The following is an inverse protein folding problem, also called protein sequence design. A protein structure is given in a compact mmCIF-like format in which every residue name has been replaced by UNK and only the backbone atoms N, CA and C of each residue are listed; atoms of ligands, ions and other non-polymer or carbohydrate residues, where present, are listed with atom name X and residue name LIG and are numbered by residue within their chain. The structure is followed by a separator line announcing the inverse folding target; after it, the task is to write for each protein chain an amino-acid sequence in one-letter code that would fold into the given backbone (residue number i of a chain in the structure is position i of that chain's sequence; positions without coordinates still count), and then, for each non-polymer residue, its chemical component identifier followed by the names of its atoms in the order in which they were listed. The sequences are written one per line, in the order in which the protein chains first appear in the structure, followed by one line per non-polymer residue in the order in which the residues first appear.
data_IF_231615284756
#
_entry.id   IF_231615284756
#
_cell.length_a   1.000
_cell.length_b   1.000
_cell.length_c   1.000
_cell.angle_alpha   90.00
_cell.angle_beta   90.00
_cell.angle_gamma   90.00
#
_symmetry.space_group_name_H-M   'P 1'
#
loop_
_entity.id
_entity.type
_entity.pdbx_description
1 polymer ?
#
# COMPACT_ATOMS: atom_id res chain seq x y z
N UNK A 1 76.31 -31.75 1.07
CA UNK A 1 75.64 -30.80 2.79
C UNK A 1 75.19 -29.81 1.82
N UNK A 2 73.49 -29.47 2.70
CA UNK A 2 72.71 -28.54 2.48
C UNK A 2 72.60 -28.33 4.12
N UNK A 3 72.84 -26.44 3.93
CA UNK A 3 72.28 -26.01 5.75
C UNK A 3 71.42 -25.30 5.23
N UNK A 4 70.16 -25.34 5.95
CA UNK A 4 68.97 -24.64 6.44
C UNK A 4 69.14 -23.20 6.92
N UNK A 5 68.71 -22.27 6.25
CA UNK A 5 68.33 -20.62 6.48
C UNK A 5 67.56 -21.21 7.30
N UNK A 6 67.44 -20.47 8.80
CA UNK A 6 66.82 -20.51 9.89
C UNK A 6 65.67 -19.04 9.20
N UNK A 7 64.91 -18.84 8.92
CA UNK A 7 63.90 -17.41 8.54
C UNK A 7 63.55 -17.44 9.93
N UNK A 8 63.81 -16.16 10.38
CA UNK A 8 62.71 -15.75 11.66
C UNK A 8 61.51 -15.07 11.33
N UNK A 9 60.46 -15.47 11.59
CA UNK A 9 59.19 -14.99 10.97
C UNK A 9 58.62 -13.98 12.31
N UNK A 10 58.80 -12.96 11.72
CA UNK A 10 58.72 -11.51 13.19
C UNK A 10 57.32 -11.33 12.57
N UNK A 11 55.87 -11.89 14.34
CA UNK A 11 54.89 -12.02 13.78
C UNK A 11 54.80 -10.64 14.43
N UNK A 12 54.09 -9.50 13.51
CA UNK A 12 53.43 -8.39 13.77
C UNK A 12 51.40 -8.71 14.14
N UNK A 13 51.94 -8.30 15.32
CA UNK A 13 50.35 -8.23 16.18
C UNK A 13 49.91 -6.74 15.97
N UNK A 14 48.73 -6.69 14.79
CA UNK A 14 47.74 -5.69 14.40
C UNK A 14 46.43 -6.15 15.38
N UNK A 15 46.58 -4.90 16.72
CA UNK A 15 45.49 -4.85 17.57
C UNK A 15 44.15 -4.10 16.69
N UNK A 16 43.36 -4.87 16.12
CA UNK A 16 41.99 -4.15 15.48
C UNK A 16 41.32 -3.88 16.91
N UNK A 17 41.16 -2.58 16.96
CA UNK A 17 40.73 -1.78 17.92
C UNK A 17 38.91 -2.14 17.22
N UNK A 18 38.47 -3.00 17.87
CA UNK A 18 36.77 -2.60 17.38
C UNK A 18 35.82 -1.45 17.77
N UNK A 19 35.61 -0.53 17.37
CA UNK A 19 35.23 0.53 17.59
C UNK A 19 33.51 0.30 17.90
N UNK A 20 32.67 -0.31 18.37
CA UNK A 20 31.59 -0.31 18.64
C UNK A 20 30.94 1.09 18.46
N UNK A 21 30.38 0.82 17.15
CA UNK A 21 28.93 2.00 16.75
C UNK A 21 27.95 1.72 17.75
N UNK A 22 27.12 2.49 18.57
CA UNK A 22 26.30 2.07 19.29
C UNK A 22 25.35 2.21 17.73
N UNK A 23 24.30 1.25 17.49
CA UNK A 23 22.92 0.81 16.39
C UNK A 23 22.14 2.03 17.27
N UNK A 24 21.74 2.88 16.91
CA UNK A 24 20.75 3.69 17.26
C UNK A 24 19.78 2.84 16.08
N UNK A 25 18.60 2.30 17.12
CA UNK A 25 17.83 1.43 16.35
C UNK A 25 16.62 2.82 16.15
N UNK A 26 16.77 3.25 15.19
CA UNK A 26 15.52 4.19 15.06
C UNK A 26 14.43 3.09 14.99
N UNK A 27 13.79 3.30 15.86
CA UNK A 27 12.50 2.84 16.30
C UNK A 27 11.02 3.31 15.19
N UNK A 28 11.39 3.40 14.10
CA UNK A 28 10.48 3.49 13.02
C UNK A 28 8.95 3.18 13.73
N UNK A 29 7.76 3.94 13.91
CA UNK A 29 6.92 3.18 14.59
C UNK A 29 5.86 2.69 13.51
N UNK A 30 5.60 1.28 13.95
CA UNK A 30 5.63 0.44 12.55
C UNK A 30 4.08 1.41 11.98
N UNK A 31 3.56 0.96 10.59
CA UNK A 31 2.98 2.08 9.62
C UNK A 31 1.70 1.38 10.37
N UNK A 32 0.89 2.29 10.81
CA UNK A 32 -0.71 2.17 11.03
C UNK A 32 -1.37 1.19 10.43
N UNK A 33 -1.22 -0.12 11.21
CA UNK A 33 -2.43 -1.08 10.23
C UNK A 33 -3.53 -0.42 9.62
N UNK A 34 -4.03 0.89 10.03
CA UNK A 34 -5.43 1.36 10.36
C UNK A 34 -5.20 1.04 8.10
N UNK A 35 -6.86 1.28 7.91
CA UNK A 35 -7.08 1.60 6.07
C UNK A 35 -6.81 3.24 5.90
N UNK A 36 -5.63 3.15 5.22
CA UNK A 36 -4.91 4.44 4.79
C UNK A 36 -6.01 5.32 4.73
N UNK A 37 -7.38 5.28 3.77
CA UNK A 37 -8.59 6.23 3.44
C UNK A 37 -8.90 6.61 5.05
N UNK A 38 -8.94 6.33 6.18
CA UNK A 38 -9.57 6.92 7.15
C UNK A 38 -8.24 7.84 7.97
N UNK A 39 -7.13 8.26 7.30
CA UNK A 39 -6.21 9.44 7.63
C UNK A 39 -6.94 10.58 6.59
N UNK A 40 -7.58 10.33 6.15
CA UNK A 40 -8.23 11.34 4.97
C UNK A 40 -9.70 11.64 5.09
N UNK A 41 -9.86 12.84 5.28
CA UNK A 41 -11.76 13.46 5.13
C UNK A 41 -12.44 12.69 3.58
N UNK A 42 -13.19 12.02 3.82
CA UNK A 42 -14.06 11.24 2.99
C UNK A 42 -15.55 11.95 3.04
N UNK A 43 -15.38 12.21 1.74
CA UNK A 43 -17.02 13.10 1.57
C UNK A 43 -17.95 12.53 1.02
N UNK A 44 -18.19 11.46 0.30
CA UNK A 44 -19.02 10.34 -0.16
C UNK A 44 -18.80 8.81 -0.63
N UNK A 45 -19.04 8.33 -0.85
CA UNK A 45 -19.26 6.56 -1.22
C UNK A 45 -20.21 6.07 -2.55
N UNK A 46 -19.44 6.16 -3.59
CA UNK A 46 -20.93 5.57 -4.29
C UNK A 46 -20.52 4.36 -5.07
N UNK A 47 -21.33 3.69 -5.61
CA UNK A 47 -21.02 2.56 -6.47
C UNK A 47 -20.48 2.36 -7.59
N UNK A 48 -19.58 1.73 -8.12
CA UNK A 48 -19.12 1.88 -9.36
C UNK A 48 -19.37 0.75 -10.10
N UNK A 49 -19.99 1.33 -10.99
CA UNK A 49 -20.93 0.63 -12.22
C UNK A 49 -20.40 0.68 -13.51
N UNK A 50 -20.30 -0.10 -14.75
CA UNK A 50 -19.54 -0.55 -15.83
C UNK A 50 -20.76 -0.75 -16.65
N UNK A 51 -20.87 -0.18 -18.06
CA UNK A 51 -21.79 -0.71 -18.41
C UNK A 51 -21.25 -1.78 -19.55
N UNK A 52 -21.91 -2.91 -19.17
CA UNK A 52 -21.40 -4.21 -20.38
C UNK A 52 -22.80 -4.53 -21.12
N UNK A 53 -22.26 -4.69 -22.67
CA UNK A 53 -23.05 -5.05 -23.50
C UNK A 53 -23.55 -6.29 -24.08
N UNK A 54 -24.63 -6.83 -23.90
CA UNK A 54 -25.12 -8.32 -23.89
C UNK A 54 -26.06 -8.81 -25.19
N UNK A 55 -25.46 -9.07 -25.98
CA UNK A 55 -25.94 -9.04 -27.30
C UNK A 55 -26.70 -7.71 -27.56
N UNK A 56 -28.02 -7.72 -27.60
CA UNK A 56 -28.19 -6.06 -27.97
C UNK A 56 -28.67 -5.68 -26.77
N UNK A 57 -28.42 -5.63 -25.64
CA UNK A 57 -29.01 -5.31 -24.57
C UNK A 57 -27.62 -4.73 -24.07
N UNK A 58 -27.72 -3.69 -22.99
CA UNK A 58 -26.78 -3.11 -22.05
C UNK A 58 -27.54 -3.08 -20.58
N UNK A 59 -25.96 -3.22 -20.04
CA UNK A 59 -26.71 -3.98 -18.10
C UNK A 59 -25.44 -3.21 -17.27
N UNK A 60 -25.99 -2.65 -16.37
CA UNK A 60 -25.12 -1.44 -15.14
C UNK A 60 -24.63 -3.06 -14.54
N UNK A 61 -23.52 -3.28 -14.49
CA UNK A 61 -22.94 -4.18 -13.69
C UNK A 61 -21.58 -3.25 -12.48
N UNK A 62 -21.73 -3.57 -11.38
CA UNK A 62 -21.15 -3.15 -10.09
C UNK A 62 -19.98 -4.02 -10.11
N UNK A 63 -19.01 -2.78 -10.12
CA UNK A 63 -17.56 -3.36 -10.49
C UNK A 63 -16.70 -2.62 -9.10
N UNK A 64 -17.07 -2.09 -7.98
CA UNK A 64 -16.30 -1.92 -6.89
C UNK A 64 -17.05 -0.41 -6.34
N UNK A 65 -16.22 0.48 -6.13
CA UNK A 65 -16.85 1.55 -5.36
C UNK A 65 -15.80 2.97 -5.85
N UNK A 66 -16.41 4.24 -5.54
CA UNK A 66 -15.78 5.08 -5.98
C UNK A 66 -16.00 5.97 -4.59
N UNK A 67 -14.82 6.34 -3.88
CA UNK A 67 -14.54 6.86 -2.81
C UNK A 67 -14.37 8.46 -3.27
N UNK A 68 -14.48 9.22 -2.51
CA UNK A 68 -14.39 10.92 -2.81
C UNK A 68 -13.64 11.61 -1.98
N UNK A 69 -12.45 11.64 -1.82
CA UNK A 69 -11.46 12.20 -0.65
C UNK A 69 -11.30 13.50 -0.85
N UNK A 70 -11.48 14.61 0.63
CA UNK A 70 -11.48 15.86 0.50
C UNK A 70 -9.59 16.03 -0.07
N UNK A 71 -9.22 17.52 -0.88
CA UNK A 71 -8.16 17.97 -1.08
C UNK A 71 -7.80 18.69 0.30
N UNK A 72 -6.29 17.98 0.90
CA UNK A 72 -5.66 18.66 1.88
C UNK A 72 -4.34 19.40 1.16
N UNK A 73 -4.19 19.99 2.12
CA UNK A 73 -2.18 20.74 1.45
C UNK A 73 -1.62 20.04 1.32
N UNK A 74 -0.83 19.47 0.01
CA UNK A 74 0.34 19.22 -0.23
C UNK A 74 -0.39 17.61 -0.67
N UNK A 75 -1.64 17.44 -0.53
CA UNK A 75 -2.17 16.00 -0.96
C UNK A 75 -2.32 16.25 -2.97
N UNK A 76 -1.61 14.80 -3.38
CA UNK A 76 -1.74 15.20 -4.49
C UNK A 76 -2.38 13.67 -5.47
N UNK A 77 -2.83 13.88 -6.26
CA UNK A 77 -3.39 12.37 -7.03
C UNK A 77 -2.36 11.56 -7.37
N UNK A 78 -1.45 12.01 -7.73
CA UNK A 78 0.26 11.13 -7.76
C UNK A 78 0.46 10.70 -6.24
N UNK A 79 0.52 11.33 -5.58
CA UNK A 79 0.97 11.11 -4.36
C UNK A 79 0.14 9.82 -3.50
N UNK A 80 -1.42 10.06 -3.84
CA UNK A 80 -2.44 9.25 -3.08
C UNK A 80 -1.97 7.79 -3.68
N UNK A 81 -1.99 7.93 -5.22
CA UNK A 81 -1.98 6.47 -5.73
C UNK A 81 -1.03 5.66 -5.67
N UNK A 82 0.34 6.18 -5.53
CA UNK A 82 1.53 5.85 -4.93
C UNK A 82 1.34 5.41 -3.39
N UNK A 83 0.76 5.91 -2.55
CA UNK A 83 0.69 5.85 -1.20
C UNK A 83 -0.93 4.28 -1.14
N UNK A 84 -1.33 4.50 -1.65
CA UNK A 84 -2.62 3.26 -2.04
C UNK A 84 -2.09 1.76 -2.48
N UNK A 85 -1.07 2.04 -4.06
CA UNK A 85 -0.82 1.05 -4.43
C UNK A 85 0.62 0.23 -3.45
N UNK A 86 1.01 1.37 -2.42
CA UNK A 86 2.19 0.43 -1.47
C UNK A 86 1.20 -0.16 -0.69
N UNK A 87 -0.03 0.59 -0.13
CA UNK A 87 -0.50 -0.42 0.65
C UNK A 87 -1.15 -1.50 0.18
N UNK A 88 -1.33 -1.85 -0.47
CA UNK A 88 -2.68 -2.69 -1.44
C UNK A 88 -0.89 -3.79 -1.20
N UNK A 89 -0.09 -3.45 -1.48
CA UNK A 89 1.11 -4.35 -2.01
C UNK A 89 1.35 -5.08 -0.60
N UNK A 90 1.78 -4.05 0.36
CA UNK A 90 2.13 -4.17 2.29
C UNK A 90 0.55 -5.38 2.68
N UNK A 91 -0.88 -5.16 2.13
CA UNK A 91 -1.85 -6.05 2.69
C UNK A 91 -1.73 -7.44 1.99
N UNK A 92 -1.14 -7.36 0.80
CA UNK A 92 -0.75 -9.51 0.47
C UNK A 92 0.04 -10.01 1.65
N UNK A 93 0.65 -9.65 2.26
CA UNK A 93 0.93 -10.19 3.72
C UNK A 93 0.15 -10.52 4.47
N UNK A 94 0.05 -11.72 5.70
CA UNK A 94 -1.03 -12.32 6.18
C UNK A 94 -1.74 -11.53 7.39
N UNK A 95 -0.96 -10.59 7.33
CA UNK A 95 -1.59 -9.46 8.30
C UNK A 95 -2.84 -8.86 7.72
N UNK A 96 -3.66 -9.59 7.31
CA UNK A 96 -5.08 -8.50 6.94
C UNK A 96 -5.72 -7.49 7.61
N UNK A 97 -6.14 -6.43 7.21
CA UNK A 97 -6.72 -4.98 8.00
C UNK A 97 -8.21 -5.77 7.52
N UNK A 98 -8.72 -5.80 8.75
CA UNK A 98 -10.41 -5.93 9.01
C UNK A 98 -10.71 -4.65 8.52
N UNK A 99 -12.04 -4.65 8.01
CA UNK A 99 -12.78 -3.87 7.07
C UNK A 99 -12.24 -2.57 5.68
N UNK A 100 -10.82 -2.76 5.91
CA UNK A 100 -10.47 -2.19 4.89
C UNK A 100 -11.14 -2.33 3.31
N UNK A 101 -11.16 -1.66 2.84
CA UNK A 101 -11.70 -1.56 1.32
C UNK A 101 -11.00 -2.28 0.40
N UNK A 102 -9.90 -1.94 0.59
CA UNK A 102 -8.56 -2.86 -0.07
C UNK A 102 -7.45 -4.15 0.29
N UNK A 103 -8.17 -4.48 1.59
CA UNK A 103 -8.13 -5.97 2.00
C UNK A 103 -9.03 -6.68 1.02
N UNK A 104 -9.37 -6.94 0.10
CA UNK A 104 -9.96 -7.80 -0.75
C UNK A 104 -8.85 -8.10 -2.11
N UNK A 105 -8.92 -9.08 -2.35
CA UNK A 105 -8.32 -10.09 -3.43
C UNK A 105 -8.85 -9.61 -4.87
N UNK A 106 -7.72 -9.14 -5.77
CA UNK A 106 -7.27 -8.63 -7.40
C UNK A 106 -8.98 -7.74 -7.45
N UNK A 107 -8.28 -6.21 -6.47
CA UNK A 107 -8.45 -5.23 -6.75
C UNK A 107 -7.95 -3.68 -7.25
N UNK A 108 -8.15 -3.43 -8.41
CA UNK A 108 -7.43 -1.99 -8.73
C UNK A 108 -7.94 -1.21 -8.41
N UNK A 109 -7.20 -0.39 -8.27
CA UNK A 109 -7.06 1.40 -7.52
C UNK A 109 -6.57 1.99 -8.18
N UNK A 110 -7.18 2.82 -9.32
CA UNK A 110 -7.17 4.51 -9.70
C UNK A 110 -7.41 5.62 -8.71
N UNK A 111 -6.74 6.16 -8.62
CA UNK A 111 -7.38 8.60 -8.15
C UNK A 111 -7.09 9.05 -9.36
N UNK A 112 -8.38 9.81 -9.48
CA UNK A 112 -8.14 10.85 -10.08
C UNK A 112 -8.48 12.33 -9.63
N UNK A 113 -8.38 13.19 -10.11
CA UNK A 113 -8.33 14.50 -9.69
C UNK A 113 -9.81 15.33 -10.04
N UNK A 114 -10.67 15.45 -9.56
CA UNK A 114 -11.77 15.88 -9.94
C UNK A 114 -12.65 16.73 -8.86
N UNK A 115 -12.90 18.08 -9.07
CA UNK A 115 -13.32 19.04 -8.12
C UNK A 115 -12.33 19.29 -7.32
N UNK A 116 -13.21 19.25 -5.99
CA UNK A 116 -12.57 19.88 -4.49
C UNK A 116 -11.86 18.68 -3.99
N UNK A 117 -11.69 17.43 -4.54
CA UNK A 117 -10.99 16.78 -4.44
C UNK A 117 -10.48 15.81 -5.08
N UNK A 118 -10.55 14.48 -4.57
CA UNK A 118 -9.57 13.19 -5.46
C UNK A 118 -11.09 12.01 -5.39
N UNK A 119 -11.07 11.37 -6.61
CA UNK A 119 -11.74 10.45 -6.93
C UNK A 119 -10.63 9.11 -6.69
N UNK A 120 -11.05 8.08 -5.54
CA UNK A 120 -10.22 7.05 -5.62
C UNK A 120 -11.51 5.87 -5.97
N UNK A 121 -11.04 5.32 -7.33
CA UNK A 121 -11.57 3.88 -7.86
C UNK A 121 -11.51 2.54 -7.40
N UNK A 122 -12.16 1.88 -6.69
CA UNK A 122 -12.11 0.59 -6.46
C UNK A 122 -12.55 -0.18 -7.26
N UNK A 123 -11.65 -1.13 -8.10
CA UNK A 123 -12.33 -2.11 -8.83
C UNK A 123 -12.18 -3.57 -8.61
N UNK A 124 -13.47 -4.34 -8.63
CA UNK A 124 -12.64 -5.90 -8.39
C UNK A 124 -13.08 -6.52 -10.11
N UNK A 125 -13.19 -7.79 -10.39
CA UNK A 125 -13.25 -8.21 -11.59
C UNK A 125 -14.91 -9.18 -11.69
N UNK A 126 -15.27 -9.62 -10.41
CA UNK A 126 -16.44 -9.89 -10.10
C UNK A 126 -17.50 -9.47 -9.49
N UNK A 127 -18.74 -9.40 -9.77
CA UNK A 127 -19.91 -8.71 -8.54
C UNK A 127 -19.66 -9.37 -7.11
N UNK A 128 -19.15 -10.10 -6.76
CA UNK A 128 -19.53 -10.24 -5.55
C UNK A 128 -18.17 -9.66 -4.33
N UNK A 129 -17.15 -9.73 -5.04
CA UNK A 129 -15.58 -9.10 -4.89
C UNK A 129 -16.28 -7.34 -4.75
N UNK A 130 -17.14 -7.27 -6.02
CA UNK A 130 -17.43 -5.41 -5.82
C UNK A 130 -18.29 -5.05 -4.80
N UNK A 131 -19.21 -6.35 -4.47
CA UNK A 131 -20.16 -5.81 -3.26
C UNK A 131 -19.81 -5.90 -2.14
N UNK A 132 -18.72 -6.32 -1.75
CA UNK A 132 -17.90 -6.35 -0.73
C UNK A 132 -16.38 -5.21 -0.57
N UNK A 133 -16.58 -4.90 -1.20
CA UNK A 133 -15.48 -3.60 -1.84
C UNK A 133 -16.54 -2.15 -1.43
N UNK A 134 -17.80 -2.40 -2.31
CA UNK A 134 -18.66 -1.02 -1.92
C UNK A 134 -19.10 -1.41 -0.19
N UNK A 135 -19.31 -2.49 0.07
CA UNK A 135 -19.68 -2.48 1.80
C UNK A 135 -18.61 -1.87 2.89
N UNK A 136 -17.42 -2.61 2.84
CA UNK A 136 -16.16 -1.96 3.19
C UNK A 136 -16.15 -0.28 2.92
N UNK A 137 -16.24 -0.08 1.53
CA UNK A 137 -16.17 1.27 1.17
C UNK A 137 -16.62 2.21 1.93
N UNK A 138 -18.08 2.19 2.61
CA UNK A 138 -18.96 2.81 3.31
C UNK A 138 -18.61 3.01 4.45
N UNK A 139 -17.96 1.88 5.14
CA UNK A 139 -17.35 2.04 6.33
C UNK A 139 -16.61 3.03 6.86
N UNK A 140 -15.90 3.39 5.79
CA UNK A 140 -15.42 4.56 5.53
C UNK A 140 -15.89 6.83 5.92
N UNK A 141 -17.07 6.31 6.04
CA UNK A 141 -18.26 7.12 5.95
C UNK A 141 -18.41 7.42 7.64
N UNK A 142 -18.75 6.64 8.56
CA UNK A 142 -18.61 6.16 9.74
C UNK A 142 -17.36 6.99 10.81
#
# INVERSE_FOLDING_TARGET
MYKPKLISILTVLIGVAAASVPATSFAGTPPSQDCLLRDHRITSVTPYRVEERIGKNSVQRLRGAVVFVQAEPGLTAEWLQLKLARHIAQMRSPAAIPDCAFDVDDVAVRVESGGTGFRVRISARDTDTAEEVLRRARLLLS
#
